data_IF_888719425274
#
_entry.id   IF_888719425274
#
_cell.length_a   1.000
_cell.length_b   1.000
_cell.length_c   1.000
_cell.angle_alpha   90.00
_cell.angle_beta   90.00
_cell.angle_gamma   90.00
#
_symmetry.space_group_name_H-M   'P 1'
#
loop_
_entity.id
_entity.type
_entity.pdbx_description
1 polymer ?
#
# COMPACT_ATOMS: atom_id res chain seq x y z
N UNK A 1 -6.71 -7.07 -3.89
CA UNK A 1 -7.31 -5.41 -2.68
C UNK A 1 -6.96 -4.16 -2.88
N UNK A 2 -7.84 -3.17 -2.65
CA UNK A 2 -7.81 -1.83 -3.37
C UNK A 2 -6.31 -1.30 -2.91
N UNK A 3 -6.26 -1.43 -1.71
CA UNK A 3 -4.61 -1.25 -1.05
C UNK A 3 -3.48 -1.82 -1.98
N UNK A 4 -3.31 -3.16 -2.21
CA UNK A 4 -2.39 -3.55 -2.84
C UNK A 4 -2.63 -3.34 -4.39
N UNK A 5 -3.47 -3.21 -4.98
CA UNK A 5 -3.46 -2.22 -6.35
C UNK A 5 -2.96 -0.94 -6.26
N UNK A 6 -3.60 -0.14 -5.82
CA UNK A 6 -3.12 1.36 -6.15
C UNK A 6 -1.66 1.36 -5.00
N UNK A 7 -0.69 0.38 -4.45
CA UNK A 7 0.77 0.07 -3.84
C UNK A 7 1.28 0.16 -5.63
N UNK A 8 0.90 -1.20 -6.54
CA UNK A 8 0.97 -1.58 -7.37
C UNK A 8 1.64 -0.33 -8.53
N UNK A 9 0.19 0.42 -8.44
CA UNK A 9 -0.14 1.86 -9.43
C UNK A 9 1.10 2.71 -9.15
N UNK A 10 0.69 3.27 -7.95
CA UNK A 10 1.68 4.12 -7.58
C UNK A 10 3.22 3.94 -7.69
N UNK A 11 3.40 2.59 -7.23
CA UNK A 11 5.07 2.22 -7.69
C UNK A 11 5.31 2.36 -9.14
N UNK A 12 4.75 1.75 -9.66
CA UNK A 12 5.12 1.72 -11.40
C UNK A 12 4.97 2.80 -11.92
N UNK A 13 4.49 4.11 -11.52
CA UNK A 13 4.22 5.04 -12.14
C UNK A 13 5.21 6.57 -11.58
N UNK A 14 5.34 6.07 -10.54
CA UNK A 14 7.26 6.65 -9.64
C UNK A 14 8.32 6.43 -10.03
N UNK A 15 8.25 5.41 -10.58
CA UNK A 15 9.47 3.93 -10.89
C UNK A 15 9.52 5.17 -12.22
N UNK A 16 8.53 4.87 -13.37
CA UNK A 16 8.41 5.14 -14.38
C UNK A 16 8.70 7.09 -14.56
N UNK A 17 8.66 7.55 -13.70
CA UNK A 17 8.70 8.96 -14.00
C UNK A 17 10.22 9.73 -12.81
N UNK A 18 10.62 8.75 -12.13
CA UNK A 18 12.32 9.08 -11.54
C UNK A 18 12.96 8.39 -12.89
N UNK A 19 13.07 7.30 -13.23
CA UNK A 19 13.89 6.68 -14.37
C UNK A 19 14.10 7.62 -15.42
N UNK A 20 13.01 8.42 -16.26
CA UNK A 20 13.57 9.46 -17.11
C UNK A 20 14.61 9.94 -16.57
N UNK A 21 15.01 10.50 -15.45
CA UNK A 21 15.38 11.40 -15.13
C UNK A 21 17.08 11.60 -14.03
N UNK A 22 18.32 12.26 -14.71
CA UNK A 22 19.33 11.91 -14.35
C UNK A 22 19.67 12.85 -13.22
N UNK A 23 19.25 11.97 -12.14
CA UNK A 23 19.84 12.45 -10.85
C UNK A 23 20.18 11.67 -9.88
N UNK A 24 21.05 11.84 -8.87
CA UNK A 24 21.17 10.71 -7.80
C UNK A 24 20.15 10.51 -6.44
N UNK A 25 19.33 11.68 -6.77
CA UNK A 25 17.89 11.35 -5.67
C UNK A 25 16.85 10.84 -6.26
N UNK A 26 17.12 10.94 -8.10
CA UNK A 26 16.03 10.16 -8.84
C UNK A 26 16.46 8.50 -8.71
N UNK A 27 17.56 8.21 -8.96
CA UNK A 27 18.00 6.78 -9.17
C UNK A 27 17.76 6.13 -7.80
N UNK A 28 17.52 6.92 -6.27
CA UNK A 28 17.32 6.62 -5.21
C UNK A 28 16.01 6.17 -5.10
N UNK A 29 15.37 6.83 -5.20
CA UNK A 29 13.93 6.93 -5.47
C UNK A 29 13.47 5.80 -6.45
N UNK A 30 13.60 5.81 -7.81
CA UNK A 30 13.61 4.84 -8.63
C UNK A 30 14.26 3.36 -7.61
N UNK A 31 15.24 3.29 -7.12
CA UNK A 31 15.52 1.88 -6.28
C UNK A 31 14.78 1.50 -5.69
N UNK A 32 13.90 2.53 -4.72
CA UNK A 32 12.68 2.45 -3.51
C UNK A 32 11.76 1.99 -4.17
N UNK A 33 10.58 2.73 -4.99
CA UNK A 33 10.24 2.14 -5.59
C UNK A 33 10.10 0.93 -6.64
N UNK A 34 10.90 0.47 -6.93
CA UNK A 34 11.38 -0.94 -7.42
C UNK A 34 11.26 -2.08 -6.55
N UNK A 35 11.78 -1.45 -5.40
CA UNK A 35 11.74 -2.48 -4.21
C UNK A 35 10.51 -2.37 -3.39
N UNK A 36 9.54 -1.57 -3.15
CA UNK A 36 8.26 -1.64 -2.46
C UNK A 36 7.63 -2.52 -3.74
N UNK A 37 7.33 -2.09 -4.80
CA UNK A 37 7.01 -2.70 -6.16
C UNK A 37 7.18 -4.58 -5.57
N UNK A 38 8.71 -4.89 -5.61
CA UNK A 38 9.10 -6.37 -5.47
C UNK A 38 8.44 -7.13 -3.76
N UNK A 39 8.68 -6.02 -3.06
CA UNK A 39 7.71 -6.68 -2.07
C UNK A 39 6.21 -6.32 -1.83
N UNK A 40 5.48 -5.87 -2.37
CA UNK A 40 4.19 -5.56 -2.75
C UNK A 40 3.59 -6.60 -3.61
N UNK A 41 4.27 -7.48 -4.51
CA UNK A 41 3.58 -8.76 -5.28
C UNK A 41 3.65 -10.08 -4.15
N UNK A 42 4.51 -10.12 -2.95
CA UNK A 42 4.43 -11.18 -1.98
C UNK A 42 3.57 -10.35 -1.14
N UNK A 43 3.13 -9.38 -0.74
CA UNK A 43 1.90 -8.97 0.76
C UNK A 43 0.59 -9.72 0.24
N UNK A 44 0.33 -9.81 -0.96
CA UNK A 44 -0.82 -10.57 -1.70
C UNK A 44 -1.38 -11.66 -0.15
N UNK A 45 -0.52 -12.70 -0.54
CA UNK A 45 -1.14 -13.78 0.38
C UNK A 45 -1.21 -13.79 2.13
N UNK A 46 -0.10 -13.09 2.33
CA UNK A 46 0.05 -12.79 3.88
C UNK A 46 -1.29 -11.61 4.34
N UNK A 47 -1.63 -10.56 3.01
CA UNK A 47 -2.81 -9.71 3.78
C UNK A 47 -4.07 -9.99 3.36
N UNK A 48 -3.84 -11.15 2.79
CA UNK A 48 -5.02 -12.13 2.51
C UNK A 48 -5.50 -12.90 3.60
N UNK A 49 -4.72 -13.59 4.26
CA UNK A 49 -4.87 -14.64 5.68
C UNK A 49 -4.88 -13.59 6.79
N UNK A 50 -4.47 -11.96 6.57
CA UNK A 50 -4.63 -10.85 7.95
C UNK A 50 -6.34 -10.60 7.71
N UNK A 51 -6.66 -9.94 6.22
CA UNK A 51 -8.18 -9.99 6.70
C UNK A 51 -8.75 -11.03 6.74
N UNK A 52 -8.88 -12.46 7.06
CA UNK A 52 -9.66 -13.54 7.38
C UNK A 52 -9.49 -13.40 8.82
N UNK A 53 -8.35 -13.40 9.86
CA UNK A 53 -8.31 -13.75 11.17
C UNK A 53 -8.74 -12.56 11.90
N UNK A 54 -8.83 -11.32 11.23
CA UNK A 54 -8.61 -10.45 11.90
C UNK A 54 -10.18 -10.08 12.50
N UNK A 55 -11.45 -10.05 11.53
CA UNK A 55 -12.67 -10.53 12.02
C UNK A 55 -12.66 -10.80 13.70
N UNK A 56 -11.82 -12.06 14.18
CA UNK A 56 -11.57 -12.75 15.22
C UNK A 56 -11.35 -11.79 16.41
N UNK A 57 -10.94 -10.41 16.28
CA UNK A 57 -10.32 -9.97 17.17
C UNK A 57 -11.01 -8.45 17.26
N UNK A 58 -11.86 -8.07 16.41
CA UNK A 58 -11.92 -6.75 16.11
C UNK A 58 -13.34 -6.48 17.45
N UNK A 59 -13.45 -7.41 18.35
CA UNK A 59 -14.19 -7.38 19.47
C UNK A 59 -13.51 -8.10 20.42
N UNK A 60 -12.51 -8.34 20.48
CA UNK A 60 -11.73 -8.60 21.45
C UNK A 60 -11.47 -7.59 22.90
N UNK A 61 -11.48 -7.54 23.61
CA UNK A 61 -10.99 -6.46 25.01
C UNK A 61 -9.25 -6.67 25.33
N UNK A 62 -9.46 -7.81 25.38
CA UNK A 62 -7.84 -8.22 25.76
C UNK A 62 -6.44 -8.23 24.27
N UNK A 63 -7.03 -8.18 23.40
CA UNK A 63 -6.45 -7.67 21.90
C UNK A 63 -6.77 -7.02 21.07
N UNK A 64 -6.41 -5.94 21.06
CA UNK A 64 -7.20 -4.93 20.26
C UNK A 64 -7.02 -4.65 19.29
N UNK A 65 -8.56 -5.08 18.46
CA UNK A 65 -8.23 -4.86 17.08
C UNK A 65 -7.85 -3.59 16.29
N UNK A 66 -7.48 -2.38 16.88
CA UNK A 66 -8.07 -1.24 16.26
C UNK A 66 -6.84 -1.05 15.44
N UNK A 67 -5.37 -1.82 15.79
CA UNK A 67 -4.18 -1.63 14.26
C UNK A 67 -4.69 -2.40 13.10
N UNK A 68 -5.31 -3.53 13.26
CA UNK A 68 -6.10 -4.01 11.80
C UNK A 68 -7.27 -3.19 11.01
N UNK A 69 -8.38 -2.62 11.89
CA UNK A 69 -9.56 -1.71 11.66
C UNK A 69 -8.68 -0.65 11.00
N UNK A 70 -7.61 0.14 11.31
CA UNK A 70 -6.82 1.34 10.61
C UNK A 70 -6.31 0.94 9.14
N UNK A 71 -5.54 -0.53 9.25
CA UNK A 71 -5.02 -1.13 8.19
C UNK A 71 -5.71 -1.75 6.95
N UNK A 72 -6.87 -2.29 7.36
CA UNK A 72 -8.23 -2.28 6.26
C UNK A 72 -8.87 -1.37 6.15
N UNK A 73 -9.36 -0.23 6.75
CA UNK A 73 -10.07 1.18 6.41
C UNK A 73 -8.90 2.13 5.41
N UNK A 74 -8.02 2.02 5.88
CA UNK A 74 -6.74 2.40 4.39
C UNK A 74 -6.97 1.39 3.09
N UNK A 75 -7.28 0.68 3.05
CA UNK A 75 -7.60 -0.05 2.34
C UNK A 75 -8.78 -0.30 1.48
N UNK A 76 -10.00 0.24 2.17
CA UNK A 76 -11.20 0.03 1.60
C UNK A 76 -12.00 1.45 1.72
N UNK A 77 -11.40 2.47 1.85
CA UNK A 77 -11.89 4.00 1.79
C UNK A 77 -11.19 4.31 0.43
N UNK A 78 -11.81 3.61 -0.79
CA UNK A 78 -11.57 4.80 -2.02
C UNK A 78 -12.94 5.14 -2.50
N UNK A 79 -13.82 5.77 -1.22
CA UNK A 79 -14.87 6.41 -1.38
C UNK A 79 -14.78 8.03 -1.68
N UNK A 80 -14.21 8.84 -1.30
CA UNK A 80 -13.87 10.17 -1.23
C UNK A 80 -12.19 10.39 -1.19
N UNK A 81 -11.57 10.95 -2.41
CA UNK A 81 -10.21 11.84 -1.96
C UNK A 81 -9.33 11.55 -3.03
N UNK A 82 -9.24 11.04 -4.05
CA UNK A 82 -8.34 11.31 -5.11
C UNK A 82 -8.52 13.31 -5.86
N UNK A 83 -8.95 13.36 -5.47
CA UNK A 83 -9.39 15.07 -6.12
C UNK A 83 -7.89 15.95 -5.66
N UNK A 84 -7.20 15.68 -5.66
CA UNK A 84 -5.64 16.25 -5.35
C UNK A 84 -4.62 15.88 -5.94
N UNK A 85 -4.52 14.84 -7.09
CA UNK A 85 -3.15 14.53 -7.69
C UNK A 85 -3.61 15.42 -9.30
N UNK A 86 -4.24 16.53 -9.70
CA UNK A 86 -4.24 17.17 -10.76
C UNK A 86 -3.46 18.24 -10.11
N UNK A 87 -1.98 17.95 -9.98
CA UNK A 87 -1.02 19.05 -10.17
C UNK A 87 0.17 18.54 -11.27
#
# INVERSE_FOLDING_TARGET
>A
HPLLQSLQLLTQDNLSFFSSRPSPTSRRLSAAFAALRGHGRHLGPAFQHLLKVAPAFDLDEATPGNGYRSLVQVGTDHGLGWAWVDI
#
